data_IF_897549192423
#
_entry.id   IF_897549192423
#
_cell.length_a   1.000
_cell.length_b   1.000
_cell.length_c   1.000
_cell.angle_alpha   90.00
_cell.angle_beta   90.00
_cell.angle_gamma   90.00
#
_symmetry.space_group_name_H-M   'P 1'
#
loop_
_entity.id
_entity.type
_entity.pdbx_description
1 polymer ?
#
# COMPACT_ATOMS: atom_id res chain seq x y z
N UNK A 1 -26.48 10.95 11.82
CA UNK A 1 -26.47 11.78 12.27
C UNK A 1 -25.72 13.02 10.69
N UNK A 2 -26.78 13.04 9.44
CA UNK A 2 -26.34 13.71 8.46
C UNK A 2 -25.69 15.10 8.98
N UNK A 3 -24.12 15.36 8.18
CA UNK A 3 -23.88 16.87 8.47
C UNK A 3 -24.25 17.37 7.18
N UNK A 4 -24.55 18.65 7.09
CA UNK A 4 -24.94 19.31 5.82
C UNK A 4 -23.37 19.83 5.69
N UNK A 5 -22.75 19.51 4.52
CA UNK A 5 -21.29 20.49 3.94
C UNK A 5 -22.01 21.66 3.22
N UNK A 6 -21.31 23.03 3.30
CA UNK A 6 -21.84 24.15 2.52
C UNK A 6 -21.25 23.82 1.16
N UNK A 7 -22.10 24.21 0.23
CA UNK A 7 -21.14 24.29 -0.83
C UNK A 7 -20.04 25.23 -1.20
N UNK A 8 -19.30 24.31 -2.25
CA UNK A 8 -18.21 25.00 -2.33
C UNK A 8 -16.85 24.05 -1.30
N UNK A 9 -17.43 23.42 -0.40
CA UNK A 9 -16.07 22.91 0.31
C UNK A 9 -15.61 21.66 -0.37
N UNK A 10 -14.09 21.83 -0.22
CA UNK A 10 -13.07 21.02 -0.62
C UNK A 10 -13.25 19.79 0.49
N UNK A 11 -13.58 18.89 0.08
CA UNK A 11 -13.55 17.71 1.27
C UNK A 11 -12.15 16.88 0.52
N UNK A 12 -10.72 16.46 1.73
CA UNK A 12 -9.82 15.58 0.86
C UNK A 12 -9.50 14.49 2.02
N UNK A 13 -9.32 13.38 1.46
CA UNK A 13 -9.41 12.23 2.42
C UNK A 13 -8.07 11.97 2.27
N UNK A 14 -7.62 12.08 3.53
CA UNK A 14 -6.00 11.55 3.48
C UNK A 14 -5.91 10.25 4.10
N UNK A 15 -5.86 9.03 2.72
CA UNK A 15 -5.40 7.96 2.33
C UNK A 15 -4.49 7.48 2.91
N UNK A 16 -3.84 7.86 3.33
CA UNK A 16 -2.57 7.75 4.21
C UNK A 16 -2.61 7.53 5.53
N UNK A 17 -3.34 8.17 6.21
CA UNK A 17 -3.86 8.35 7.55
C UNK A 17 -4.91 7.56 7.82
N UNK A 18 -5.85 7.47 6.78
CA UNK A 18 -6.90 6.38 7.08
C UNK A 18 -5.99 5.20 7.05
N UNK A 19 -5.26 4.69 6.01
CA UNK A 19 -4.75 3.22 6.29
C UNK A 19 -3.60 3.06 7.70
N UNK A 20 -3.56 4.23 8.17
CA UNK A 20 -2.41 3.87 9.59
C UNK A 20 -3.71 4.13 10.71
N UNK A 21 -4.70 4.04 10.51
CA UNK A 21 -5.79 4.30 11.35
C UNK A 21 -5.62 3.09 12.21
N UNK A 22 -5.30 2.41 13.50
CA UNK A 22 -5.16 1.31 14.12
C UNK A 22 -6.64 0.87 14.72
N UNK A 23 -7.44 1.82 14.77
CA UNK A 23 -9.06 1.72 14.28
C UNK A 23 -9.79 0.92 13.18
N UNK A 24 -8.87 1.34 12.44
CA UNK A 24 -9.55 0.27 11.40
C UNK A 24 -8.73 -0.90 10.37
N UNK A 25 -7.25 -0.28 10.98
CA UNK A 25 -6.35 -2.03 10.86
C UNK A 25 -5.26 -2.38 12.38
N UNK A 26 -5.71 -3.33 12.82
CA UNK A 26 -4.51 -3.57 13.81
C UNK A 26 -3.21 -3.52 13.39
N UNK A 27 -2.01 -3.07 14.06
CA UNK A 27 -1.09 -3.04 14.03
C UNK A 27 -0.90 -2.36 12.42
N UNK A 28 -1.07 -1.24 12.01
CA UNK A 28 -1.18 -0.37 10.82
C UNK A 28 0.03 -0.27 10.20
N UNK A 29 1.09 0.16 10.80
CA UNK A 29 2.45 -0.08 10.27
C UNK A 29 3.00 -1.08 10.38
N UNK A 30 2.46 -2.33 10.69
CA UNK A 30 2.99 -3.68 10.59
C UNK A 30 3.31 -4.22 8.86
N UNK A 31 3.91 -4.54 8.44
CA UNK A 31 3.56 -5.30 7.15
C UNK A 31 3.01 -6.88 7.50
N UNK A 32 1.84 -6.90 7.39
CA UNK A 32 0.95 -7.99 7.73
C UNK A 32 0.33 -8.78 6.56
N UNK A 33 1.09 -9.29 5.28
CA UNK A 33 -0.12 -9.44 4.68
C UNK A 33 -0.97 -10.66 4.70
N UNK A 34 -0.78 -11.03 5.59
CA UNK A 34 -1.44 -12.28 6.70
C UNK A 34 -3.38 -12.05 6.65
N UNK A 35 -3.17 -10.03 7.36
CA UNK A 35 -4.53 -9.84 6.85
C UNK A 35 -5.24 -9.49 5.85
N UNK A 36 -5.21 -10.27 4.77
CA UNK A 36 -5.67 -10.24 3.44
C UNK A 36 -6.06 -11.49 3.18
N UNK A 37 -5.65 -12.46 4.09
CA UNK A 37 -5.98 -14.18 3.80
C UNK A 37 -6.89 -14.56 4.37
N UNK A 38 -7.69 -15.35 3.34
CA UNK A 38 -9.53 -15.87 4.60
C UNK A 38 -8.76 -16.51 6.27
N UNK A 39 -7.61 -17.24 6.15
CA UNK A 39 -6.76 -18.19 7.05
C UNK A 39 -5.53 -17.77 7.24
N UNK A 40 -5.24 -17.66 8.68
CA UNK A 40 -4.37 -17.21 9.57
C UNK A 40 -4.42 -15.85 9.90
N UNK A 41 -5.37 -15.04 9.65
CA UNK A 41 -5.48 -13.13 9.73
C UNK A 41 -5.26 -13.08 11.35
N UNK A 42 -4.59 -11.98 11.56
CA UNK A 42 -4.24 -11.38 12.75
C UNK A 42 -5.47 -11.14 13.11
N UNK A 43 -5.69 -11.92 14.60
CA UNK A 43 -6.59 -11.41 15.46
C UNK A 43 -6.39 -9.70 15.82
N UNK A 44 -7.53 -9.04 15.33
CA UNK A 44 -7.92 -7.63 14.99
C UNK A 44 -8.78 -6.78 14.19
N UNK A 45 -8.75 -5.46 14.80
CA UNK A 45 -9.27 -4.57 13.52
C UNK A 45 -9.09 -4.96 12.16
N UNK A 46 -9.51 -5.11 11.28
CA UNK A 46 -9.35 -5.11 9.73
C UNK A 46 -10.56 -4.62 8.87
N UNK A 47 -10.98 -3.93 8.85
CA UNK A 47 -11.63 -2.81 8.42
C UNK A 47 -11.61 -2.77 6.38
N UNK A 48 -11.76 -3.84 5.48
CA UNK A 48 -11.25 -3.52 4.40
C UNK A 48 -12.17 -2.38 3.88
N UNK A 49 -13.20 -1.76 3.76
CA UNK A 49 -13.95 -0.79 3.47
C UNK A 49 -12.99 0.80 3.39
N UNK A 50 -12.23 0.68 4.37
CA UNK A 50 -10.90 1.64 4.74
C UNK A 50 -10.21 1.57 3.83
N UNK A 51 -9.51 0.71 3.12
CA UNK A 51 -9.07 0.33 2.35
C UNK A 51 -9.35 0.92 1.16
N UNK A 52 -8.50 2.43 0.62
CA UNK A 52 -8.83 2.67 -0.65
C UNK A 52 -7.70 3.25 -1.16
N UNK A 53 -6.91 2.62 -1.58
CA UNK A 53 -5.98 3.29 -2.21
C UNK A 53 -5.98 3.90 -3.68
N UNK A 54 -7.29 3.56 -4.41
CA UNK A 54 -7.35 4.15 -5.63
C UNK A 54 -8.74 4.75 -5.30
N UNK A 55 -8.83 5.81 -4.31
CA UNK A 55 -9.99 6.44 -4.20
C UNK A 55 -11.56 5.32 -3.99
N UNK A 56 -12.50 6.54 -3.64
CA UNK A 56 -14.15 5.63 -3.62
C UNK A 56 -14.76 6.65 -4.75
N UNK A 57 -16.28 6.15 -4.94
CA UNK A 57 -17.27 6.86 -5.50
C UNK A 57 -16.94 7.90 -6.75
N UNK A 58 -17.36 8.72 -7.16
CA UNK A 58 -16.88 9.03 -8.40
C UNK A 58 -15.42 9.56 -9.10
N UNK A 59 -15.07 9.99 -7.95
CA UNK A 59 -13.21 10.26 -7.99
C UNK A 59 -12.40 8.61 -8.38
N UNK A 60 -13.02 7.28 -8.28
CA UNK A 60 -12.38 6.35 -8.02
C UNK A 60 -11.29 6.50 -9.54
N UNK A 61 -10.03 5.84 -9.35
CA UNK A 61 -9.18 5.69 -10.53
C UNK A 61 -9.55 5.00 -11.32
N UNK A 62 -9.81 5.53 -13.14
CA UNK A 62 -9.89 4.67 -14.11
C UNK A 62 -9.12 3.78 -14.49
N UNK A 63 -7.96 3.69 -13.97
CA UNK A 63 -6.78 2.77 -14.36
C UNK A 63 -6.83 2.02 -13.03
N UNK A 64 -7.41 1.69 -12.42
CA UNK A 64 -7.59 0.42 -11.14
C UNK A 64 -7.36 -0.57 -11.44
N UNK A 65 -7.79 -1.04 -12.52
CA UNK A 65 -8.20 -2.57 -12.91
C UNK A 65 -7.32 -2.82 -13.88
N UNK A 66 -6.44 -1.98 -14.64
CA UNK A 66 -4.78 -1.95 -15.07
C UNK A 66 -3.58 -1.95 -14.40
N UNK A 67 -3.70 -1.42 -13.68
CA UNK A 67 -2.64 -0.95 -12.52
C UNK A 67 -2.34 -2.41 -12.00
N UNK A 68 -3.80 -2.76 -11.09
CA UNK A 68 -3.72 -4.40 -10.70
C UNK A 68 -3.10 -5.02 -11.68
N UNK A 69 -3.47 -5.41 -12.66
CA UNK A 69 -3.13 -6.37 -13.40
C UNK A 69 -1.81 -6.10 -13.77
N UNK A 70 -1.25 -5.04 -14.00
CA UNK A 70 -0.01 -5.09 -14.30
C UNK A 70 1.46 -5.31 -13.18
N UNK A 71 0.63 -5.19 -11.82
CA UNK A 71 1.43 -4.94 -10.87
C UNK A 71 1.28 -6.92 -9.93
N UNK A 72 0.53 -7.00 -10.43
CA UNK A 72 0.06 -8.91 -10.27
C UNK A 72 1.30 -9.28 -11.40
N UNK A 73 0.94 -9.18 -12.12
CA UNK A 73 1.87 -9.93 -13.69
C UNK A 73 3.21 -9.97 -13.21
N UNK A 74 3.65 -8.57 -13.16
CA UNK A 74 5.02 -8.16 -13.11
C UNK A 74 6.05 -8.73 -11.49
N UNK A 75 5.20 -8.70 -10.23
CA UNK A 75 5.22 -9.75 -9.31
C UNK A 75 5.36 -11.25 -9.55
N UNK A 76 4.33 -11.40 -9.95
CA UNK A 76 4.40 -13.07 -10.16
C UNK A 76 5.86 -13.46 -11.62
N UNK A 77 6.12 -12.52 -12.39
CA UNK A 77 7.27 -12.87 -13.39
C UNK A 77 8.24 -12.56 -12.47
N UNK A 78 8.73 -11.76 -11.94
CA UNK A 78 9.90 -12.14 -10.80
C UNK A 78 10.21 -12.30 -10.03
N UNK A 79 9.02 -12.97 -8.74
CA UNK A 79 9.17 -14.19 -8.27
C UNK A 79 9.01 -15.24 -8.75
N UNK A 80 8.61 -15.42 -9.72
CA UNK A 80 8.98 -16.74 -10.43
C UNK A 80 10.71 -16.87 -11.13
N UNK A 81 11.40 -15.68 -11.66
CA UNK A 81 12.35 -16.44 -12.12
C UNK A 81 13.43 -15.75 -11.00
N UNK A 82 13.44 -14.96 -10.20
CA UNK A 82 14.30 -14.37 -9.52
C UNK A 82 14.12 -14.52 -7.67
N UNK A 83 15.21 -14.53 -7.36
CA UNK A 83 15.30 -14.51 -5.66
C UNK A 83 15.52 -13.04 -5.26
N UNK A 84 15.12 -12.53 -4.33
CA UNK A 84 15.37 -11.40 -4.06
C UNK A 84 16.28 -11.58 -2.68
N UNK A 85 17.05 -10.49 -1.78
CA UNK A 85 17.87 -10.54 -0.67
C UNK A 85 18.21 -9.23 -0.27
N UNK A 86 18.47 -9.03 1.10
CA UNK A 86 19.12 -7.62 1.29
C UNK A 86 20.43 -7.25 0.44
N UNK A 87 20.68 -6.02 -0.05
CA UNK A 87 22.54 -6.22 -0.24
C UNK A 87 23.13 -5.35 0.96
N UNK A 88 24.08 -6.03 0.62
CA UNK A 88 25.37 -5.88 2.01
C UNK A 88 25.55 -4.23 1.79
N UNK A 89 25.19 -3.65 2.94
CA UNK A 89 25.33 -2.26 3.66
C UNK A 89 24.34 -1.41 3.40
N UNK A 90 23.24 -2.02 2.70
CA UNK A 90 22.10 -1.06 3.31
C UNK A 90 21.53 -0.51 3.98
N UNK A 91 21.19 0.48 4.52
CA UNK A 91 20.15 0.91 5.38
C UNK A 91 18.86 0.65 4.94
N UNK A 92 18.29 -0.34 5.61
CA UNK A 92 16.43 -0.64 4.97
C UNK A 92 15.84 -0.07 6.03
N UNK A 93 15.86 0.26 7.08
CA UNK A 93 15.52 0.80 8.10
C UNK A 93 15.17 2.53 8.18
N UNK A 94 16.07 3.13 7.37
CA UNK A 94 15.55 4.63 6.85
C UNK A 94 14.94 4.64 5.80
N UNK A 95 14.93 3.48 5.04
CA UNK A 95 14.68 3.88 3.46
C UNK A 95 13.07 4.12 3.63
N UNK A 96 12.03 3.75 4.48
CA UNK A 96 10.81 4.17 4.60
C UNK A 96 10.68 5.57 4.63
N UNK A 97 11.57 6.47 5.56
CA UNK A 97 11.41 7.52 5.50
C UNK A 97 11.54 8.67 4.77
N UNK A 98 12.35 8.18 3.57
CA UNK A 98 12.72 8.38 2.17
C UNK A 98 11.49 8.90 1.74
N UNK A 99 10.86 8.43 1.56
CA UNK A 99 8.98 8.23 1.02
C UNK A 99 8.21 9.81 1.09
N UNK A 100 8.14 10.23 0.33
CA UNK A 100 7.45 11.65 -0.13
C UNK A 100 6.47 11.86 -1.31
N UNK A 101 5.21 12.12 -0.70
CA UNK A 101 4.21 12.21 -1.10
C UNK A 101 3.78 13.68 -2.02
N UNK A 102 4.70 13.66 -3.77
CA UNK A 102 4.30 14.59 -4.32
C UNK A 102 3.13 14.27 -5.35
N UNK A 103 1.91 13.87 -5.47
CA UNK A 103 1.19 13.48 -6.11
C UNK A 103 1.48 12.12 -6.94
N UNK A 104 2.70 11.83 -7.01
CA UNK A 104 3.37 10.74 -6.95
C UNK A 104 4.24 10.31 -6.11
N UNK A 105 4.27 9.07 -5.40
CA UNK A 105 5.35 8.72 -4.44
C UNK A 105 6.83 8.71 -4.96
N UNK A 106 7.64 9.75 -4.42
CA UNK A 106 8.63 9.86 -4.95
C UNK A 106 9.73 9.42 -3.41
N UNK A 107 10.66 8.60 -3.69
CA UNK A 107 11.46 7.43 -2.64
C UNK A 107 12.80 7.56 -3.11
N UNK A 108 13.91 7.42 -2.62
CA UNK A 108 15.61 7.25 -2.58
C UNK A 108 14.89 5.16 -3.03
N UNK A 109 16.33 5.24 -3.99
CA UNK A 109 16.51 3.95 -4.70
C UNK A 109 16.66 2.53 -3.71
N UNK A 110 16.11 1.91 -3.53
CA UNK A 110 16.41 0.64 -2.76
C UNK A 110 16.83 -0.42 -3.43
N UNK A 111 18.28 -0.94 -2.96
CA UNK A 111 18.94 -1.75 -3.60
C UNK A 111 18.89 -2.91 -2.92
N UNK A 112 19.00 -4.03 -3.47
CA UNK A 112 18.67 -5.50 -3.24
C UNK A 112 19.25 -6.20 -4.20
N UNK A 113 19.61 -7.23 -3.85
CA UNK A 113 20.91 -8.54 -4.38
C UNK A 113 19.65 -9.77 -5.11
N UNK A 114 19.89 -10.00 -6.56
CA UNK A 114 19.17 -10.46 -7.68
C UNK A 114 19.63 -11.43 -7.61
N UNK A 115 19.45 -12.99 -7.69
CA UNK A 115 19.43 -14.13 -8.17
C UNK A 115 18.67 -15.06 -9.28
N UNK A 116 19.22 -15.02 -10.52
CA UNK A 116 18.42 -16.09 -11.03
C UNK A 116 18.02 -17.45 -9.97
N UNK A 117 16.82 -17.81 -10.13
CA UNK A 117 15.83 -19.24 -10.06
C UNK A 117 16.19 -20.07 -10.94
N UNK A 118 17.04 -21.36 -10.16
CA UNK A 118 17.61 -22.58 -11.13
C UNK A 118 15.85 -23.23 -11.48
#
# INVERSE_FOLDING_TARGET
MCRVIPEQTQLILHTYSIHRDARYFHTPDAFLPERWLSKGAPTGEHNTAAFMPFSYGPTICAGKNLALLEMRMLLCWLFQRFRFSKAPGVAYEEWEGTIQDWFVAHHEPLFVSVLLRK
#
